data_IF_210612563792
#
_entry.id   IF_210612563792
#
_cell.length_a   1.000
_cell.length_b   1.000
_cell.length_c   1.000
_cell.angle_alpha   90.00
_cell.angle_beta   90.00
_cell.angle_gamma   90.00
#
_symmetry.space_group_name_H-M   'P 1'
#
loop_
_entity.id
_entity.type
_entity.pdbx_description
1 polymer ?
#
# COMPACT_ATOMS: atom_id res chain seq x y z
N UNK A 1 11.33 -10.34 63.17
CA UNK A 1 10.53 -9.49 64.18
C UNK A 1 9.99 -8.53 63.47
N UNK A 2 8.55 -8.41 63.24
CA UNK A 2 7.61 -9.06 63.67
C UNK A 2 6.71 -8.03 64.34
N UNK A 3 5.72 -8.13 63.97
CA UNK A 3 4.14 -7.16 64.13
C UNK A 3 4.10 -5.86 63.79
N UNK A 4 3.12 -5.53 64.04
CA UNK A 4 1.46 -5.97 63.72
C UNK A 4 0.64 -4.94 63.52
N UNK A 5 -0.37 -5.00 62.47
CA UNK A 5 -1.68 -3.50 62.54
C UNK A 5 -2.61 -3.37 62.91
N UNK A 6 -2.95 -2.39 62.89
CA UNK A 6 -4.77 -2.42 64.43
C UNK A 6 -4.71 -0.81 63.91
N UNK A 7 -6.52 -1.24 63.19
CA UNK A 7 -7.19 -0.18 63.30
C UNK A 7 -7.90 0.01 64.48
N UNK A 8 -8.85 0.79 64.80
CA UNK A 8 -9.87 1.41 65.69
C UNK A 8 -11.22 1.83 64.74
N UNK A 9 -12.11 1.10 65.69
CA UNK A 9 -13.66 1.34 65.55
C UNK A 9 -14.42 1.57 66.63
N UNK A 10 -14.95 2.71 66.24
CA UNK A 10 -16.42 3.10 67.62
C UNK A 10 -17.64 4.32 67.24
N UNK A 11 -18.14 4.07 66.91
CA UNK A 11 -20.12 4.92 67.27
C UNK A 11 -20.22 4.71 68.62
N UNK A 12 -21.12 5.57 68.76
CA UNK A 12 -21.72 5.83 69.87
C UNK A 12 -23.58 6.13 69.43
N UNK A 13 -24.64 5.24 69.88
CA UNK A 13 -26.04 5.61 70.16
C UNK A 13 -26.22 6.60 71.67
N UNK A 14 -27.36 7.01 71.49
CA UNK A 14 -28.59 6.72 71.80
C UNK A 14 -29.91 8.15 72.59
N UNK A 15 -30.87 8.23 71.82
CA UNK A 15 -32.26 7.91 72.38
C UNK A 15 -32.66 8.86 73.49
N UNK A 16 -33.78 9.81 73.72
CA UNK A 16 -34.91 9.67 73.36
C UNK A 16 -36.02 10.99 73.68
N UNK A 17 -37.17 11.55 73.06
CA UNK A 17 -38.00 12.08 73.80
C UNK A 17 -39.64 11.41 73.19
N UNK A 18 -40.66 10.92 74.22
CA UNK A 18 -42.11 10.58 73.46
C UNK A 18 -43.16 11.35 74.18
N UNK A 19 -43.84 11.21 73.25
CA UNK A 19 -45.95 11.37 73.46
C UNK A 19 -46.16 12.48 72.86
N UNK A 20 -47.71 12.93 72.73
CA UNK A 20 -48.42 11.66 71.91
C UNK A 20 -49.77 11.75 70.93
N UNK A 21 -49.93 10.88 70.42
CA UNK A 21 -51.23 10.42 69.74
C UNK A 21 -52.52 11.89 69.06
N UNK A 22 -52.47 11.52 67.80
CA UNK A 22 -53.95 11.83 67.35
C UNK A 22 -54.19 10.96 66.10
N UNK A 23 -54.99 9.87 66.19
CA UNK A 23 -55.74 8.96 64.77
C UNK A 23 -56.77 9.75 64.13
N UNK A 24 -56.10 9.22 62.51
CA UNK A 24 -56.66 8.68 61.75
C UNK A 24 -56.22 9.17 60.10
N UNK A 25 -56.33 7.56 59.68
CA UNK A 25 -56.20 7.13 58.38
C UNK A 25 -55.44 7.25 57.63
N UNK A 26 -54.29 6.71 56.36
CA UNK A 26 -53.97 5.96 55.89
C UNK A 26 -53.06 4.63 55.46
N UNK A 27 -53.64 4.09 55.07
CA UNK A 27 -53.01 3.05 54.97
C UNK A 27 -52.38 2.42 53.60
N UNK A 28 -51.26 1.51 54.60
CA UNK A 28 -50.13 1.51 53.07
C UNK A 28 -50.67 0.47 52.33
N UNK A 29 -50.55 0.85 50.94
CA UNK A 29 -50.60 -0.36 49.94
C UNK A 29 -49.28 -1.14 49.69
N UNK A 30 -48.97 -2.21 49.16
CA UNK A 30 -47.93 -2.55 48.82
C UNK A 30 -47.61 -2.64 47.28
N UNK A 31 -46.76 -2.50 46.46
CA UNK A 31 -46.54 -2.22 45.05
C UNK A 31 -46.70 -3.83 44.65
N UNK A 32 -48.09 -3.91 43.85
CA UNK A 32 -48.49 -4.97 43.10
C UNK A 32 -47.25 -5.21 41.56
N UNK A 33 -47.09 -6.29 41.39
CA UNK A 33 -46.74 -6.91 40.38
C UNK A 33 -46.68 -6.28 39.02
N UNK A 34 -45.92 -6.15 38.04
CA UNK A 34 -45.60 -4.75 36.63
C UNK A 34 -46.47 -5.83 35.49
N UNK A 35 -47.76 -5.06 35.33
CA UNK A 35 -47.94 -6.33 34.27
C UNK A 35 -47.29 -5.50 32.76
N UNK A 36 -46.63 -6.19 32.44
CA UNK A 36 -45.97 -6.19 30.83
C UNK A 36 -47.56 -5.86 30.26
N UNK A 37 -47.71 -4.93 29.32
CA UNK A 37 -48.29 -4.43 28.20
C UNK A 37 -48.53 -5.39 27.26
N UNK A 38 -49.93 -6.06 27.06
CA UNK A 38 -50.39 -6.52 25.85
C UNK A 38 -49.96 -6.24 24.41
N UNK A 39 -49.76 -4.82 24.12
CA UNK A 39 -49.65 -3.83 23.47
C UNK A 39 -48.31 -3.73 22.53
N UNK A 40 -47.36 -4.47 23.65
CA UNK A 40 -45.84 -4.39 23.23
C UNK A 40 -45.91 -6.15 22.39
N UNK A 41 -46.19 -6.86 22.90
CA UNK A 41 -46.17 -8.02 22.68
C UNK A 41 -46.98 -8.42 21.14
N UNK A 42 -47.74 -7.75 21.01
CA UNK A 42 -48.71 -7.28 19.80
C UNK A 42 -47.72 -7.07 18.42
N UNK A 43 -46.47 -6.14 19.12
CA UNK A 43 -46.27 -5.14 18.03
C UNK A 43 -44.95 -5.87 17.42
N UNK A 44 -44.87 -7.16 18.11
CA UNK A 44 -43.80 -7.66 18.07
C UNK A 44 -43.84 -8.59 17.04
N UNK A 45 -45.29 -9.36 17.26
CA UNK A 45 -45.74 -10.18 16.58
C UNK A 45 -45.97 -9.78 14.92
N UNK A 46 -46.50 -8.38 14.82
CA UNK A 46 -46.62 -7.88 13.73
C UNK A 46 -45.45 -7.54 13.05
N UNK A 47 -44.75 -7.29 13.43
CA UNK A 47 -43.39 -7.06 13.06
C UNK A 47 -42.36 -8.34 12.33
N UNK A 48 -42.45 -9.77 13.25
CA UNK A 48 -41.77 -10.45 12.29
C UNK A 48 -42.76 -11.00 11.50
N UNK A 49 -44.13 -11.21 11.61
CA UNK A 49 -44.99 -11.41 10.40
C UNK A 49 -44.68 -10.26 9.15
N UNK A 50 -44.38 -9.62 9.66
CA UNK A 50 -44.14 -8.30 8.41
C UNK A 50 -42.47 -8.99 7.78
N UNK A 51 -41.88 -9.19 8.28
CA UNK A 51 -40.54 -9.74 7.80
C UNK A 51 -40.68 -10.67 7.23
N UNK A 52 -41.33 -11.92 7.44
CA UNK A 52 -41.45 -13.51 7.20
C UNK A 52 -42.35 -12.74 5.36
N UNK A 53 -43.42 -12.10 5.71
CA UNK A 53 -44.30 -12.30 4.72
C UNK A 53 -43.34 -11.14 3.58
N UNK A 54 -42.54 -10.67 3.94
CA UNK A 54 -41.63 -9.80 2.74
C UNK A 54 -40.42 -10.66 1.96
N UNK A 55 -39.48 -11.90 3.31
CA UNK A 55 -39.01 -12.69 2.48
C UNK A 55 -39.67 -13.94 1.35
N UNK A 56 -40.66 -13.85 1.66
CA UNK A 56 -41.55 -14.98 0.84
C UNK A 56 -41.83 -14.22 -0.50
N UNK A 57 -42.37 -13.01 -0.36
CA UNK A 57 -42.49 -12.20 -1.46
C UNK A 57 -41.24 -11.79 -2.40
N UNK A 58 -40.10 -11.75 -1.94
CA UNK A 58 -38.47 -11.66 -2.39
C UNK A 58 -38.23 -13.12 -2.96
N UNK A 59 -38.97 -14.31 -2.50
CA UNK A 59 -38.61 -16.02 -2.61
C UNK A 59 -38.93 -15.80 -3.92
N UNK A 60 -40.36 -15.43 -3.96
CA UNK A 60 -41.46 -15.75 -4.99
C UNK A 60 -41.23 -14.82 -6.22
N UNK A 61 -40.66 -13.38 -5.96
CA UNK A 61 -40.60 -12.65 -7.26
C UNK A 61 -38.90 -12.86 -7.69
N UNK A 62 -38.14 -13.64 -7.13
CA UNK A 62 -36.57 -14.18 -7.43
C UNK A 62 -37.24 -15.24 -8.30
N UNK A 63 -38.22 -16.06 -8.19
CA UNK A 63 -38.89 -17.35 -8.71
C UNK A 63 -38.89 -17.01 -9.76
N UNK A 64 -40.12 -16.29 -10.36
CA UNK A 64 -40.57 -15.59 -10.98
C UNK A 64 -40.31 -14.86 -12.46
N UNK A 65 -38.96 -14.16 -11.93
CA UNK A 65 -37.78 -13.91 -12.60
C UNK A 65 -36.78 -14.66 -13.41
N UNK A 66 -36.80 -15.42 -12.41
CA UNK A 66 -35.80 -16.64 -12.93
C UNK A 66 -36.14 -18.02 -14.18
N UNK A 67 -37.57 -18.60 -13.47
CA UNK A 67 -38.46 -18.91 -13.97
C UNK A 67 -38.08 -18.86 -15.79
N UNK A 68 -37.98 -18.10 -16.45
CA UNK A 68 -38.29 -17.91 -18.14
C UNK A 68 -36.33 -17.79 -18.27
N UNK A 69 -35.98 -17.91 -17.92
CA UNK A 69 -34.22 -17.99 -17.96
C UNK A 69 -33.71 -19.59 -18.63
N UNK A 70 -34.33 -19.54 -20.25
CA UNK A 70 -34.07 -20.21 -21.07
C UNK A 70 -32.66 -20.39 -20.98
N UNK A 71 -31.49 -21.56 -20.62
CA UNK A 71 -29.82 -21.10 -21.41
C UNK A 71 -30.25 -21.36 -23.00
N UNK A 72 -29.48 -20.99 -23.48
CA UNK A 72 -29.22 -20.73 -24.50
C UNK A 72 -28.20 -21.53 -25.19
N UNK A 73 -28.39 -22.78 -26.11
CA UNK A 73 -27.20 -23.67 -26.67
C UNK A 73 -25.96 -23.14 -26.19
N UNK A 74 -25.14 -23.47 -26.17
CA UNK A 74 -23.33 -23.00 -26.28
C UNK A 74 -23.35 -22.99 -27.73
N UNK A 75 -22.69 -21.62 -27.90
CA UNK A 75 -22.17 -20.97 -29.27
C UNK A 75 -21.15 -22.05 -29.94
N UNK A 76 -21.89 -22.55 -30.92
CA UNK A 76 -20.56 -23.83 -31.62
C UNK A 76 -19.34 -22.47 -32.21
N UNK A 77 -17.86 -22.44 -30.97
CA UNK A 77 -16.89 -21.74 -31.99
C UNK A 77 -17.01 -21.80 -33.53
N UNK A 78 -16.81 -20.30 -33.76
CA UNK A 78 -16.46 -20.34 -35.29
C UNK A 78 -15.09 -21.13 -35.74
N UNK A 79 -14.39 -22.12 -36.65
CA UNK A 79 -12.86 -22.46 -36.51
C UNK A 79 -12.67 -21.21 -36.94
N UNK A 80 -12.03 -20.12 -36.15
CA UNK A 80 -10.74 -18.86 -36.16
C UNK A 80 -9.71 -19.47 -36.61
N UNK A 81 -9.06 -19.95 -37.76
CA UNK A 81 -8.23 -19.89 -37.68
C UNK A 81 -6.86 -18.95 -37.10
N UNK A 82 -7.32 -18.88 -35.91
CA UNK A 82 -6.39 -17.80 -34.87
C UNK A 82 -5.07 -17.77 -35.15
N UNK A 83 -4.42 -16.29 -35.64
CA UNK A 83 -2.57 -16.57 -35.42
C UNK A 83 -2.46 -17.10 -34.47
N UNK A 84 -1.24 -17.26 -34.13
CA UNK A 84 -0.42 -17.84 -32.78
C UNK A 84 -1.02 -16.59 -31.97
N UNK A 85 -1.67 -16.82 -30.60
CA UNK A 85 -1.57 -15.91 -29.60
C UNK A 85 -0.16 -14.99 -29.48
N UNK A 86 -0.44 -13.91 -29.47
CA UNK A 86 0.64 -13.10 -29.41
C UNK A 86 1.47 -13.26 -28.20
N UNK A 87 2.59 -13.64 -28.34
CA UNK A 87 3.91 -14.26 -27.24
C UNK A 87 3.48 -12.95 -26.01
N UNK A 88 3.42 -12.87 -25.29
CA UNK A 88 2.85 -11.94 -24.28
C UNK A 88 3.82 -12.01 -22.83
N UNK A 89 4.71 -13.56 -22.74
CA UNK A 89 5.20 -13.70 -21.97
C UNK A 89 6.80 -13.29 -22.15
N UNK A 90 7.60 -13.16 -20.96
CA UNK A 90 9.40 -12.72 -21.23
C UNK A 90 9.49 -14.82 -21.51
N UNK A 91 10.63 -14.77 -22.45
CA UNK A 91 11.40 -15.79 -22.44
C UNK A 91 12.22 -16.01 -21.74
N UNK A 92 11.90 -17.79 -21.07
CA UNK A 92 12.78 -18.18 -19.88
C UNK A 92 14.47 -18.44 -20.03
N UNK A 93 14.81 -17.44 -20.82
CA UNK A 93 16.39 -17.73 -20.90
C UNK A 93 17.13 -17.22 -19.52
N UNK A 94 17.17 -16.08 -19.24
CA UNK A 94 17.29 -15.05 -18.16
C UNK A 94 16.83 -14.92 -17.28
N UNK A 95 17.10 -15.15 -16.05
CA UNK A 95 16.71 -15.02 -14.63
C UNK A 95 17.12 -14.32 -13.92
N UNK A 96 16.44 -13.12 -13.63
CA UNK A 96 16.51 -11.67 -12.80
C UNK A 96 17.23 -12.31 -11.24
N UNK A 97 18.23 -11.63 -10.59
CA UNK A 97 18.59 -12.55 -9.32
C UNK A 97 18.98 -11.12 -8.49
N UNK A 98 19.52 -9.23 -9.10
CA UNK A 98 19.64 -8.27 -8.40
C UNK A 98 18.92 -7.09 -9.19
N UNK A 99 18.37 -6.57 -8.57
CA UNK A 99 18.31 -5.35 -9.12
C UNK A 99 18.76 -3.96 -8.26
N UNK A 100 19.88 -3.21 -8.79
CA UNK A 100 19.94 -1.81 -8.15
C UNK A 100 19.08 -0.51 -9.03
N UNK A 101 18.33 -0.12 -8.11
CA UNK A 101 17.60 1.04 -8.97
C UNK A 101 18.03 3.02 -8.20
N UNK A 102 18.12 3.77 -9.20
CA UNK A 102 18.32 5.12 -8.81
C UNK A 102 16.64 5.50 -9.08
N UNK A 103 16.45 6.56 -8.34
CA UNK A 103 15.40 6.73 -8.95
C UNK A 103 14.99 8.74 -8.21
N UNK A 104 14.62 9.56 -9.16
CA UNK A 104 14.60 11.02 -8.84
C UNK A 104 13.65 10.88 -9.31
N UNK A 105 11.93 11.47 -8.94
CA UNK A 105 11.13 11.85 -8.65
C UNK A 105 11.59 13.55 -9.04
N UNK A 106 11.28 14.57 -9.94
CA UNK A 106 10.82 15.97 -9.87
C UNK A 106 9.64 16.25 -9.41
N UNK A 107 9.21 16.39 -7.94
CA UNK A 107 8.60 17.05 -7.83
C UNK A 107 8.51 17.76 -6.61
N UNK A 108 7.66 19.08 -6.02
CA UNK A 108 7.59 19.96 -5.52
C UNK A 108 6.04 19.56 -4.43
N UNK A 109 6.71 19.33 -3.01
CA UNK A 109 5.39 19.50 -1.97
C UNK A 109 4.16 20.11 -2.32
N UNK A 110 4.33 21.26 -2.72
CA UNK A 110 4.22 22.75 -2.94
C UNK A 110 4.09 23.40 -4.15
N UNK A 111 3.19 24.27 -4.54
CA UNK A 111 3.00 24.55 -5.94
C UNK A 111 3.76 26.70 -5.31
N UNK A 112 4.64 26.82 -6.18
CA UNK A 112 5.23 27.74 -5.80
C UNK A 112 4.75 28.71 -6.63
N UNK A 113 3.82 29.72 -6.20
CA UNK A 113 3.53 30.83 -6.60
C UNK A 113 4.90 31.86 -7.27
N UNK A 114 5.12 32.00 -8.24
CA UNK A 114 6.34 32.96 -8.80
C UNK A 114 5.69 33.97 -9.07
N UNK A 115 5.30 35.35 -8.58
CA UNK A 115 4.81 36.59 -9.21
C UNK A 115 5.27 36.74 -10.66
N UNK A 116 4.06 36.85 -11.22
CA UNK A 116 4.52 36.82 -13.21
C UNK A 116 4.52 35.62 -13.57
N UNK A 117 4.17 34.24 -13.29
CA UNK A 117 3.36 33.41 -14.21
C UNK A 117 2.24 32.81 -14.15
N UNK A 118 1.77 32.86 -15.51
CA UNK A 118 0.47 32.35 -15.92
C UNK A 118 -0.44 31.22 -15.11
N UNK A 119 0.42 30.20 -14.87
CA UNK A 119 -0.06 28.75 -14.21
C UNK A 119 1.64 28.25 -13.71
N UNK A 120 1.89 27.96 -12.24
CA UNK A 120 2.69 27.12 -11.65
C UNK A 120 2.25 26.14 -11.50
N UNK A 121 2.91 25.00 -13.17
CA UNK A 121 2.53 23.69 -13.42
C UNK A 121 3.86 23.25 -12.50
N UNK A 122 3.16 21.76 -11.78
CA UNK A 122 3.94 20.93 -11.12
C UNK A 122 4.68 20.13 -12.14
N UNK A 123 5.48 20.15 -11.74
CA UNK A 123 6.62 18.89 -12.98
C UNK A 123 6.12 17.14 -12.12
N UNK A 124 5.71 16.57 -13.21
CA UNK A 124 5.60 15.49 -13.15
C UNK A 124 6.32 14.30 -13.94
N UNK A 125 7.83 14.68 -14.32
CA UNK A 125 8.97 14.06 -14.53
C UNK A 125 9.73 13.48 -13.27
N UNK A 126 9.88 12.50 -13.89
CA UNK A 126 11.27 11.68 -13.09
C UNK A 126 12.45 10.65 -14.01
N UNK A 127 13.70 11.17 -13.43
CA UNK A 127 14.36 10.37 -14.11
C UNK A 127 15.30 8.96 -13.16
N UNK A 128 15.76 8.00 -13.68
CA UNK A 128 16.44 7.22 -13.04
C UNK A 128 17.94 6.45 -13.81
N UNK A 129 17.97 5.39 -13.66
CA UNK A 129 18.85 4.41 -14.02
C UNK A 129 18.22 2.89 -13.25
N UNK A 130 18.64 1.99 -14.10
CA UNK A 130 18.39 0.33 -13.27
C UNK A 130 19.57 -0.12 -13.95
N UNK A 131 20.50 -0.79 -12.85
CA UNK A 131 21.06 -2.61 -13.08
C UNK A 131 20.56 -3.56 -13.02
N UNK A 132 19.95 -4.57 -13.44
CA UNK A 132 19.71 -5.66 -13.36
C UNK A 132 20.85 -7.04 -13.48
N UNK A 133 20.89 -7.36 -12.05
CA UNK A 133 22.09 -8.95 -12.87
C UNK A 133 21.02 -9.58 -12.98
N UNK A 134 21.42 -10.52 -14.07
CA UNK A 134 20.66 -12.09 -14.03
C UNK A 134 21.25 -12.94 -14.51
N UNK A 135 21.17 -13.96 -14.04
CA UNK A 135 21.34 -15.95 -15.28
C UNK A 135 20.82 -15.91 -16.24
N UNK A 136 22.37 -16.06 -17.28
CA UNK A 136 21.49 -16.51 -18.43
C UNK A 136 21.73 -18.27 -18.46
N UNK A 137 19.69 -18.67 -18.48
CA UNK A 137 20.23 -20.03 -18.63
C UNK A 137 19.87 -20.66 -19.62
N UNK A 138 20.09 -20.30 -20.40
CA UNK A 138 19.80 -20.77 -21.98
C UNK A 138 20.76 -19.65 -23.09
N UNK A 139 21.75 -19.84 -23.64
CA UNK A 139 22.61 -19.05 -24.40
C UNK A 139 21.72 -18.20 -25.32
N UNK A 140 21.43 -16.55 -25.93
CA UNK A 140 20.95 -15.91 -26.67
C UNK A 140 21.85 -14.50 -26.46
N UNK A 141 21.31 -13.88 -27.94
CA UNK A 141 21.83 -12.86 -28.18
C UNK A 141 20.88 -11.88 -27.90
N UNK A 142 19.43 -12.50 -26.93
CA UNK A 142 18.97 -10.96 -27.17
C UNK A 142 18.49 -10.71 -26.02
N UNK A 143 18.09 -9.99 -24.84
CA UNK A 143 17.70 -9.43 -23.80
C UNK A 143 16.32 -8.72 -23.95
N UNK A 144 15.30 -9.64 -23.18
CA UNK A 144 14.00 -9.23 -23.31
C UNK A 144 13.28 -8.68 -22.13
N UNK A 145 12.58 -7.01 -21.36
CA UNK A 145 12.40 -6.81 -20.67
C UNK A 145 11.21 -6.03 -20.89
N UNK A 146 10.45 -5.65 -19.52
CA UNK A 146 9.55 -5.49 -19.71
C UNK A 146 9.40 -3.65 -19.82
N UNK A 147 9.04 -2.63 -20.56
CA UNK A 147 8.84 -1.57 -20.13
C UNK A 147 7.45 -0.52 -21.29
N UNK A 148 7.42 0.11 -20.27
CA UNK A 148 6.37 1.04 -21.37
C UNK A 148 6.25 2.72 -20.71
N UNK A 149 5.92 3.38 -21.53
CA UNK A 149 5.95 4.92 -21.17
C UNK A 149 7.23 5.82 -21.05
N UNK A 150 8.55 4.70 -20.74
CA UNK A 150 10.04 5.12 -20.22
C UNK A 150 10.83 5.62 -21.51
N UNK A 151 11.31 7.13 -21.64
CA UNK A 151 12.74 7.23 -22.31
C UNK A 151 13.37 6.77 -22.26
N UNK A 152 14.80 6.07 -23.22
CA UNK A 152 15.41 4.74 -22.58
C UNK A 152 16.56 5.05 -23.42
N UNK A 153 18.04 5.55 -22.51
CA UNK A 153 19.39 5.60 -22.76
C UNK A 153 20.23 4.93 -22.32
N UNK A 154 21.71 4.59 -22.55
CA UNK A 154 22.63 4.24 -21.68
C UNK A 154 22.76 2.69 -22.13
N UNK A 155 22.40 1.93 -22.50
CA UNK A 155 22.34 0.42 -22.58
C UNK A 155 23.81 -0.23 -22.49
N UNK A 156 23.66 -0.61 -21.70
CA UNK A 156 25.23 -1.50 -21.42
C UNK A 156 25.05 -2.86 -20.57
N UNK A 157 25.65 -4.08 -21.12
CA UNK A 157 25.87 -5.31 -21.08
C UNK A 157 27.14 -5.18 -20.44
N UNK A 158 26.91 -6.37 -19.32
CA UNK A 158 28.85 -6.79 -18.82
C UNK A 158 28.55 -8.12 -18.44
N UNK A 159 29.12 -8.55 -18.31
CA UNK A 159 30.04 -9.69 -17.53
C UNK A 159 30.27 -9.80 -16.81
N UNK A 160 29.86 -10.43 -15.60
CA UNK A 160 29.75 -10.27 -13.86
C UNK A 160 31.48 -10.70 -13.66
N UNK A 161 31.66 -12.28 -14.56
CA UNK A 161 32.89 -12.67 -13.99
C UNK A 161 33.79 -11.96 -14.87
N UNK A 162 34.05 -11.61 -15.76
CA UNK A 162 35.30 -11.05 -16.76
C UNK A 162 35.08 -9.73 -16.22
N UNK A 163 33.87 -9.23 -16.28
CA UNK A 163 34.22 -7.48 -16.06
C UNK A 163 34.16 -7.37 -17.88
N UNK A 164 34.02 -7.74 -18.70
CA UNK A 164 34.04 -7.48 -20.13
C UNK A 164 32.57 -6.56 -20.59
N UNK A 165 32.82 -6.27 -21.19
CA UNK A 165 31.34 -5.72 -22.19
C UNK A 165 31.04 -6.92 -23.04
N UNK A 166 30.24 -6.91 -22.73
CA UNK A 166 29.15 -7.25 -24.40
C UNK A 166 28.72 -6.30 -24.88
N UNK A 167 28.78 -6.29 -26.50
CA UNK A 167 28.36 -5.00 -27.07
C UNK A 167 26.78 -4.71 -27.14
N UNK A 168 26.41 -4.06 -27.39
CA UNK A 168 24.57 -3.64 -27.30
C UNK A 168 24.77 -3.51 -28.86
N UNK A 169 24.23 -4.22 -30.17
CA UNK A 169 23.75 -3.70 -31.65
C UNK A 169 22.55 -3.27 -31.50
N UNK A 170 21.84 -2.71 -30.44
CA UNK A 170 20.71 -2.34 -30.83
C UNK A 170 19.59 -2.25 -29.74
N UNK A 171 18.90 -1.44 -29.67
CA UNK A 171 17.45 -1.34 -28.35
C UNK A 171 16.34 -0.94 -29.32
N UNK A 172 14.85 -1.30 -29.06
CA UNK A 172 13.62 -1.52 -29.88
C UNK A 172 12.80 -1.74 -28.76
N UNK A 173 11.84 -1.06 -28.61
CA UNK A 173 10.22 -1.08 -27.79
C UNK A 173 9.90 -1.56 -28.80
N UNK A 174 9.14 -2.32 -28.65
CA UNK A 174 7.57 -3.53 -29.44
C UNK A 174 6.37 -2.72 -29.09
N UNK A 175 5.49 -2.28 -30.07
CA UNK A 175 4.50 -1.91 -29.71
C UNK A 175 3.34 -2.96 -29.66
N UNK A 176 3.60 -4.27 -29.70
CA UNK A 176 2.60 -5.22 -29.32
C UNK A 176 2.25 -4.87 -27.80
N UNK A 177 1.01 -5.93 -27.52
CA UNK A 177 0.43 -5.74 -26.29
C UNK A 177 1.63 -6.10 -25.29
N UNK A 178 2.90 -7.32 -25.44
CA UNK A 178 3.88 -7.57 -24.74
C UNK A 178 4.54 -6.36 -23.65
N UNK A 179 4.56 -5.04 -24.78
CA UNK A 179 5.34 -4.19 -23.71
C UNK A 179 6.43 -4.62 -23.69
N UNK A 180 7.59 -5.14 -24.58
CA UNK A 180 8.64 -5.82 -24.64
C UNK A 180 9.79 -4.35 -25.02
N UNK A 181 10.62 -4.29 -24.40
CA UNK A 181 12.05 -3.75 -24.48
C UNK A 181 12.43 -4.84 -24.99
N UNK A 182 13.35 -4.61 -26.55
CA UNK A 182 14.48 -5.90 -26.70
C UNK A 182 15.98 -5.07 -27.28
N UNK A 183 16.54 -6.09 -26.56
CA UNK A 183 18.21 -5.21 -26.66
C UNK A 183 19.35 -6.47 -27.64
N UNK A 184 19.37 -5.99 -28.61
CA UNK A 184 19.88 -7.23 -28.94
C UNK A 184 21.52 -6.53 -28.94
N UNK A 185 22.22 -7.94 -28.58
CA UNK A 185 23.60 -7.98 -28.25
C UNK A 185 24.61 -8.61 -29.39
N UNK A 186 25.57 -8.12 -29.17
CA UNK A 186 26.81 -8.30 -30.89
C UNK A 186 27.39 -9.40 -30.53
N UNK A 187 27.15 -10.60 -29.42
CA UNK A 187 27.49 -12.04 -29.03
C UNK A 187 26.80 -12.03 -28.24
N UNK A 188 26.46 -13.82 -28.52
CA UNK A 188 25.25 -14.22 -27.09
C UNK A 188 25.82 -14.40 -26.10
N UNK A 189 25.24 -14.73 -25.06
CA UNK A 189 25.62 -14.88 -23.61
C UNK A 189 25.60 -16.32 -23.59
N UNK A 190 26.97 -16.68 -23.02
CA UNK A 190 26.59 -18.08 -22.45
C UNK A 190 25.49 -18.51 -21.14
N UNK A 191 25.48 -19.87 -21.85
CA UNK A 191 24.74 -20.18 -20.71
C UNK A 191 25.54 -20.50 -19.45
N UNK A 192 24.63 -20.64 -18.32
CA UNK A 192 25.45 -20.29 -16.71
C UNK A 192 26.12 -19.41 -16.43
N UNK A 193 26.18 -17.90 -17.43
CA UNK A 193 26.98 -17.00 -17.18
C UNK A 193 26.17 -15.84 -16.19
N UNK A 194 26.35 -14.84 -16.34
CA UNK A 194 25.90 -13.93 -14.70
C UNK A 194 26.58 -12.35 -15.45
N UNK A 195 25.38 -12.05 -15.98
CA UNK A 195 25.47 -10.46 -16.80
C UNK A 195 24.80 -9.57 -15.96
N UNK A 196 25.11 -8.41 -15.77
CA UNK A 196 24.49 -6.77 -16.02
C UNK A 196 23.69 -6.53 -16.78
N UNK A 197 22.62 -5.70 -17.54
CA UNK A 197 22.31 -4.51 -18.26
C UNK A 197 21.89 -3.40 -17.04
N UNK A 198 22.26 -2.63 -17.72
CA UNK A 198 22.25 -1.05 -16.88
C UNK A 198 21.61 -0.68 -17.92
N UNK A 199 20.53 0.48 -17.65
CA UNK A 199 19.86 1.52 -18.75
C UNK A 199 19.56 2.63 -17.69
N UNK A 200 19.90 3.74 -18.13
CA UNK A 200 19.01 4.74 -17.73
C UNK A 200 17.82 5.39 -18.24
N UNK A 201 17.05 5.64 -17.35
CA UNK A 201 15.56 6.39 -18.13
C UNK A 201 15.07 7.42 -17.48
N UNK A 202 13.97 8.12 -17.97
CA UNK A 202 13.26 9.31 -17.92
C UNK A 202 11.91 8.56 -18.32
N UNK A 203 10.66 9.46 -17.15
CA UNK A 203 9.42 9.01 -17.58
C UNK A 203 8.46 10.41 -17.09
N UNK A 204 7.29 9.85 -16.91
CA UNK A 204 6.13 10.80 -16.38
C UNK A 204 5.20 10.29 -15.38
N UNK A 205 5.38 10.63 -13.91
CA UNK A 205 4.10 10.34 -13.32
C UNK A 205 2.54 10.78 -13.55
N UNK A 206 1.65 9.69 -13.51
CA UNK A 206 0.65 10.16 -14.05
C UNK A 206 -0.03 10.43 -12.54
N UNK A 207 -1.14 11.01 -12.62
CA UNK A 207 -2.56 11.00 -11.76
C UNK A 207 -3.39 9.48 -11.28
N UNK A 208 -2.90 8.92 -12.57
CA UNK A 208 -3.88 7.42 -12.25
C UNK A 208 -3.92 6.42 -11.64
N UNK A 209 -2.92 6.67 -10.29
CA UNK A 209 -2.81 5.45 -9.20
C UNK A 209 -2.07 4.26 -9.88
N UNK A 210 -1.57 4.15 -10.51
CA UNK A 210 -0.92 3.33 -11.07
C UNK A 210 1.27 3.39 -11.36
N UNK A 211 1.54 2.61 -11.14
CA UNK A 211 3.34 2.75 -11.84
C UNK A 211 4.03 3.49 -10.49
N UNK A 212 4.35 4.93 -10.88
CA UNK A 212 4.75 6.14 -9.74
C UNK A 212 3.62 7.23 -10.35
N UNK A 213 2.99 7.62 -9.66
CA UNK A 213 2.02 8.28 -9.41
C UNK A 213 2.14 9.65 -8.42
N UNK A 214 1.31 10.75 -8.70
CA UNK A 214 1.32 12.12 -7.93
C UNK A 214 -0.08 11.78 -7.07
N UNK A 215 0.16 12.15 -5.43
CA UNK A 215 -1.54 12.23 -4.87
C UNK A 215 -1.17 13.72 -4.18
N UNK A 216 -2.31 13.90 -4.27
CA UNK A 216 -3.14 15.55 -4.09
C UNK A 216 -3.98 15.26 -2.18
N UNK A 217 -3.37 16.72 -1.85
CA UNK A 217 -3.91 16.78 -0.33
C UNK A 217 -3.90 18.24 0.45
N UNK A 218 -5.36 18.46 0.83
CA UNK A 218 -4.92 19.58 1.54
C UNK A 218 -4.72 19.47 2.40
N UNK A 219 -3.87 20.38 3.09
CA UNK A 219 -3.53 20.77 4.58
C UNK A 219 -3.97 21.86 4.98
N UNK A 220 -4.52 21.91 6.29
CA UNK A 220 -5.25 22.79 6.96
C UNK A 220 -6.20 22.73 7.31
N UNK A 221 -7.23 23.67 8.20
CA UNK A 221 -8.30 24.11 8.16
C UNK A 221 -8.83 25.15 8.02
N UNK A 222 -10.04 25.41 7.23
CA UNK A 222 -10.00 27.21 6.74
C UNK A 222 -10.70 27.77 8.28
N UNK A 223 -9.30 28.31 8.50
CA UNK A 223 -9.82 29.31 10.02
C UNK A 223 -10.91 30.37 9.69
N UNK A 224 -11.18 30.54 8.72
CA UNK A 224 -12.29 31.77 8.45
C UNK A 224 -12.69 31.75 6.76
N UNK A 225 -13.63 32.05 6.73
CA UNK A 225 -13.83 32.25 5.30
C UNK A 225 -13.11 33.01 4.17
N UNK A 226 -13.01 32.40 3.43
CA UNK A 226 -11.98 32.62 2.06
C UNK A 226 -10.21 32.20 2.65
N UNK A 227 -9.81 31.10 3.79
CA UNK A 227 -8.69 30.76 3.78
C UNK A 227 -8.84 29.88 2.63
N UNK A 228 -7.70 29.66 1.57
CA UNK A 228 -7.58 28.35 0.96
C UNK A 228 -6.60 27.36 1.34
N UNK A 229 -7.24 25.96 1.76
CA UNK A 229 -6.88 24.75 1.91
C UNK A 229 -5.23 24.87 1.34
N UNK A 230 -4.22 25.14 1.59
CA UNK A 230 -3.19 24.55 1.08
C UNK A 230 -2.85 23.49 0.30
N UNK A 231 -2.64 23.28 -0.79
CA UNK A 231 -2.39 21.82 -1.60
C UNK A 231 -1.36 21.34 -1.80
N UNK A 232 -1.37 20.12 -1.60
CA UNK A 232 0.43 19.57 -1.26
C UNK A 232 0.15 17.95 -1.63
N UNK A 233 1.16 18.17 -2.37
CA UNK A 233 1.82 16.59 -3.24
C UNK A 233 2.78 15.50 -2.61
N UNK A 234 2.62 14.76 -3.29
CA UNK A 234 3.03 13.49 -2.41
C UNK A 234 3.65 12.59 -3.80
N UNK A 235 4.45 12.01 -4.03
CA UNK A 235 4.54 10.77 -4.99
C UNK A 235 3.83 9.52 -4.24
N UNK A 236 3.87 8.51 -5.01
CA UNK A 236 3.69 6.95 -4.20
C UNK A 236 3.66 6.21 -5.63
N UNK A 237 4.15 4.84 -5.48
CA UNK A 237 3.47 4.00 -6.08
C UNK A 237 2.67 2.57 -5.92
N UNK A 238 2.23 2.59 -7.25
CA UNK A 238 1.04 0.86 -7.29
C UNK A 238 1.66 0.34 -8.32
N UNK A 239 2.13 -0.94 -8.51
CA UNK A 239 2.77 -1.37 -9.16
C UNK A 239 2.05 -2.65 -9.58
N UNK A 240 1.07 -3.39 -8.71
CA UNK A 240 0.52 -4.23 -9.12
C UNK A 240 -0.98 -3.73 -10.32
N UNK A 241 -1.48 -4.53 -11.29
CA UNK A 241 -0.57 -6.00 -11.94
C UNK A 241 0.68 -6.08 -12.23
N UNK A 242 1.07 -4.75 -13.41
CA UNK A 242 1.82 -5.17 -14.57
C UNK A 242 2.47 -3.58 -14.51
N UNK A 243 2.53 -2.76 -13.06
CA UNK A 243 2.85 -1.05 -13.95
C UNK A 243 4.32 -1.10 -13.58
N UNK A 244 5.36 -1.91 -12.68
CA UNK A 244 6.59 -1.84 -12.29
C UNK A 244 7.77 -1.57 -14.13
N UNK A 245 6.98 -1.67 -14.71
CA UNK A 245 7.50 -1.94 -16.17
C UNK A 245 7.10 -0.21 -16.66
N UNK A 246 6.42 0.92 -15.91
CA UNK A 246 6.05 2.33 -16.46
C UNK A 246 6.92 3.06 -15.35
N UNK A 247 7.77 2.55 -14.76
CA UNK A 247 8.39 3.30 -13.25
C UNK A 247 10.46 2.31 -13.62
N UNK A 248 10.66 1.35 -14.50
CA UNK A 248 11.73 0.94 -14.73
C UNK A 248 11.94 -0.73 -15.19
N UNK A 249 12.97 -0.17 -16.33
CA UNK A 249 12.89 -1.43 -17.30
C UNK A 249 13.26 -2.71 -16.28
N UNK A 250 12.05 -3.85 -16.51
CA UNK A 250 12.51 -4.87 -15.74
C UNK A 250 11.77 -6.32 -16.38
N UNK A 251 12.00 -7.69 -15.61
CA UNK A 251 11.35 -8.52 -15.42
C UNK A 251 10.17 -8.75 -15.50
N UNK A 252 8.94 -7.86 -15.75
CA UNK A 252 7.83 -7.45 -14.94
C UNK A 252 6.86 -9.02 -14.83
N UNK A 253 7.16 -9.71 -14.33
CA UNK A 253 6.40 -10.97 -14.20
C UNK A 253 6.61 -11.77 -12.41
N UNK A 254 5.45 -12.33 -11.87
CA UNK A 254 5.95 -11.86 -10.48
C UNK A 254 6.35 -13.65 -10.76
N UNK A 255 6.99 -14.37 -11.12
CA UNK A 255 7.70 -15.46 -10.81
C UNK A 255 9.14 -14.94 -10.71
N UNK A 256 9.57 -13.96 -11.65
CA UNK A 256 10.73 -13.91 -11.75
C UNK A 256 11.19 -12.47 -10.32
N UNK A 257 11.49 -13.17 -9.85
CA UNK A 257 11.95 -12.56 -8.58
C UNK A 257 13.16 -12.22 -8.27
N UNK A 258 13.42 -11.03 -7.47
CA UNK A 258 14.88 -10.87 -7.67
C UNK A 258 15.04 -9.78 -6.07
N UNK A 259 16.10 -9.72 -5.66
CA UNK A 259 16.98 -8.57 -4.59
C UNK A 259 16.49 -7.24 -5.10
N UNK A 260 15.95 -6.13 -4.53
CA UNK A 260 16.14 -4.89 -4.85
C UNK A 260 17.20 -4.14 -4.19
N UNK A 261 18.31 -3.22 -4.59
CA UNK A 261 18.53 -1.96 -4.27
C UNK A 261 17.95 -1.08 -4.28
N UNK A 262 17.65 -0.36 -3.63
CA UNK A 262 16.59 1.32 -3.91
C UNK A 262 17.21 2.72 -3.22
N UNK A 263 17.81 3.27 -4.41
CA UNK A 263 18.19 4.38 -3.91
C UNK A 263 16.99 5.64 -4.51
N UNK A 264 16.81 6.59 -3.40
CA UNK A 264 15.90 7.68 -3.74
C UNK A 264 16.26 9.20 -3.72
N UNK A 265 16.25 9.77 -4.75
CA UNK A 265 16.91 11.15 -4.52
C UNK A 265 15.49 12.10 -4.64
N UNK A 266 15.56 12.80 -3.47
CA UNK A 266 14.05 13.63 -3.52
C UNK A 266 14.90 14.82 -3.02
N UNK A 267 13.64 16.07 -2.70
CA UNK A 267 13.87 17.42 -2.25
C UNK A 267 14.05 17.32 -1.08
N UNK A 268 14.94 18.00 -0.44
CA UNK A 268 15.18 18.24 1.20
C UNK A 268 14.42 18.51 2.12
N UNK A 269 13.43 19.09 1.98
CA UNK A 269 12.06 19.10 2.95
C UNK A 269 11.05 17.81 3.03
N UNK A 270 11.57 16.87 2.37
CA UNK A 270 10.64 15.33 2.29
C UNK A 270 11.58 14.44 2.63
N UNK A 271 10.70 12.95 3.25
CA UNK A 271 11.22 11.42 3.38
C UNK A 271 10.71 11.18 2.47
N UNK A 272 11.80 9.87 1.84
CA UNK A 272 11.45 8.67 1.20
C UNK A 272 11.22 6.95 1.97
N UNK A 273 9.84 6.77 2.11
CA UNK A 273 10.17 5.43 2.68
C UNK A 273 9.91 4.23 1.06
N UNK A 274 10.05 3.59 1.74
CA UNK A 274 10.18 1.81 0.62
C UNK A 274 10.02 0.76 1.44
N UNK A 275 10.29 -0.33 0.58
CA UNK A 275 9.95 -1.32 1.16
C UNK A 275 10.86 -2.08 2.22
N UNK A 276 12.23 -1.21 2.52
CA UNK A 276 12.95 -1.78 3.56
C UNK A 276 14.04 -0.63 4.37
N UNK A 277 14.26 -0.83 5.16
CA UNK A 277 14.53 0.21 6.34
C UNK A 277 15.61 0.99 5.32
N UNK A 278 15.47 2.39 5.95
CA UNK A 278 16.58 3.47 5.68
C UNK A 278 18.26 3.22 5.96
N UNK A 279 18.94 2.70 5.22
CA UNK A 279 20.27 2.40 5.67
C UNK A 279 20.83 3.57 5.70
N UNK A 280 21.01 5.10 5.39
CA UNK A 280 21.66 6.05 5.09
C UNK A 280 20.94 7.12 4.50
N UNK A 281 21.10 8.60 4.62
CA UNK A 281 20.67 9.51 3.97
C UNK A 281 21.64 11.17 3.98
N UNK A 282 22.18 11.39 3.16
CA UNK A 282 22.59 12.80 2.88
C UNK A 282 21.81 14.06 1.78
N UNK A 283 22.94 14.82 2.24
CA UNK A 283 22.15 16.24 0.98
C UNK A 283 23.45 15.78 0.28
N UNK A 284 22.49 16.03 -1.28
CA UNK A 284 23.63 16.49 -2.20
C UNK A 284 24.20 17.74 -2.76
N UNK A 285 23.55 18.68 -2.35
CA UNK A 285 23.18 19.95 -2.72
C UNK A 285 22.26 21.02 -1.66
N UNK A 286 21.98 22.50 -2.18
CA UNK A 286 21.09 22.73 -0.88
C UNK A 286 19.37 22.21 -1.68
N UNK A 287 19.26 21.36 -2.60
CA UNK A 287 18.02 21.01 -3.21
C UNK A 287 17.45 19.50 -2.84
N UNK A 288 18.71 18.65 -2.63
CA UNK A 288 18.21 17.72 -3.19
C UNK A 288 18.75 16.37 -1.97
N UNK A 289 18.13 15.78 -1.65
CA UNK A 289 18.66 14.93 -0.60
C UNK A 289 18.18 13.38 -1.60
N UNK A 290 19.55 12.31 -0.70
CA UNK A 290 19.84 11.40 -1.41
C UNK A 290 19.58 10.32 0.00
N UNK A 291 17.99 9.20 -0.15
CA UNK A 291 18.19 8.09 0.98
C UNK A 291 18.30 6.60 0.21
N UNK A 292 19.29 6.37 0.68
CA UNK A 292 19.50 4.65 0.62
C UNK A 292 18.69 4.10 1.53
N UNK A 293 18.82 2.58 0.82
CA UNK A 293 17.87 2.00 1.74
C UNK A 293 18.60 0.47 1.56
N UNK A 294 18.20 -0.36 2.64
CA UNK A 294 18.52 -1.67 2.58
C UNK A 294 18.12 -2.60 1.33
N UNK A 295 18.75 -3.63 1.40
CA UNK A 295 18.29 -4.67 0.31
C UNK A 295 17.38 -5.52 0.48
N UNK A 296 16.38 -5.64 -0.18
CA UNK A 296 14.99 -6.25 -0.02
C UNK A 296 15.36 -8.09 0.65
N UNK A 297 14.20 -8.77 1.26
CA UNK A 297 14.47 -10.08 0.68
C UNK A 297 13.78 -10.14 -0.67
N UNK A 298 14.11 -11.25 -1.50
CA UNK A 298 14.38 -11.61 -2.81
C UNK A 298 12.55 -11.53 -3.26
N UNK A 299 11.93 -11.16 -4.11
CA UNK A 299 10.35 -10.36 -3.99
C UNK A 299 10.30 -9.66 -5.63
N UNK A 300 8.41 -10.07 -5.61
CA UNK A 300 8.21 -10.20 -7.36
C UNK A 300 8.00 -8.52 -7.55
N UNK A 301 8.46 -7.49 -8.96
CA UNK A 301 8.24 -6.86 -9.21
C UNK A 301 7.23 -5.58 -8.63
N UNK A 302 5.83 -6.57 -8.65
CA UNK A 302 4.50 -5.92 -8.67
C UNK A 302 4.37 -5.36 -7.11
N UNK A 303 5.53 -5.96 -5.94
CA UNK A 303 5.24 -5.30 -4.83
C UNK A 303 6.94 -4.22 -4.29
N UNK A 304 7.51 -4.05 -5.77
CA UNK A 304 8.23 -2.74 -5.57
C UNK A 304 8.24 -1.36 -4.95
N UNK A 305 7.77 -1.12 -3.78
CA UNK A 305 7.18 -0.14 -3.48
C UNK A 305 8.40 1.44 -3.00
N UNK A 306 7.38 2.34 -3.18
CA UNK A 306 8.31 3.84 -2.01
C UNK A 306 7.10 5.12 -2.17
N UNK A 307 7.46 5.41 -1.78
CA UNK A 307 7.01 7.24 -1.43
C UNK A 307 8.03 8.47 -1.60
N UNK A 308 7.60 9.43 -1.67
CA UNK A 308 7.85 10.63 -1.70
C UNK A 308 7.11 11.70 -0.69
N UNK A 309 6.88 12.35 -0.04
CA UNK A 309 6.27 12.90 1.26
C UNK A 309 6.64 13.63 2.16
N UNK A 310 5.83 14.60 2.53
CA UNK A 310 6.01 15.73 3.99
C UNK A 310 5.32 14.58 5.16
N UNK A 311 5.36 13.51 4.62
CA UNK A 311 4.60 12.67 6.23
C UNK A 311 5.74 12.29 7.43
N UNK A 312 6.02 13.29 7.64
CA UNK A 312 7.80 13.30 8.49
C UNK A 312 7.08 12.52 10.13
N UNK A 313 5.91 12.51 10.50
CA UNK A 313 5.36 12.04 11.71
C UNK A 313 4.56 10.61 11.53
N UNK A 314 4.35 9.69 12.56
CA UNK A 314 3.93 8.57 12.74
C UNK A 314 3.57 7.90 13.94
N UNK A 315 2.25 7.29 14.23
CA UNK A 315 2.03 6.58 14.98
C UNK A 315 2.68 5.36 14.97
N UNK A 316 3.50 4.60 16.22
CA UNK A 316 4.10 3.73 16.76
C UNK A 316 3.84 2.76 17.45
N UNK A 317 3.68 0.93 16.89
CA UNK A 317 3.41 0.20 17.84
C UNK A 317 3.78 0.04 18.90
N UNK A 318 3.46 -0.93 20.18
CA UNK A 318 4.25 -0.79 21.44
C UNK A 318 5.19 -1.82 20.73
N UNK A 319 6.78 -1.52 21.56
CA UNK A 319 8.00 -2.23 21.40
C UNK A 319 8.05 -3.46 21.10
N UNK A 320 8.47 -4.13 20.34
CA UNK A 320 8.41 -5.68 19.58
C UNK A 320 9.69 -5.74 18.84
N UNK A 321 9.49 -6.87 18.28
CA UNK A 321 10.77 -7.59 17.03
C UNK A 321 10.99 -6.68 15.65
N UNK A 322 9.38 -6.20 15.62
CA UNK A 322 9.35 -5.60 13.93
C UNK A 322 8.97 -4.35 14.40
N UNK A 323 9.72 -3.35 14.22
CA UNK A 323 9.08 -1.91 14.32
C UNK A 323 8.42 -1.14 13.48
N UNK A 324 6.92 -1.23 14.01
CA UNK A 324 5.70 -0.71 13.13
C UNK A 324 5.05 0.44 12.68
N UNK A 325 5.37 1.49 12.17
CA UNK A 325 4.83 2.91 12.28
C UNK A 325 3.61 2.79 10.98
N UNK A 326 2.63 3.51 11.54
CA UNK A 326 2.04 4.14 10.77
C UNK A 326 2.07 6.11 10.31
N UNK A 327 1.94 6.33 8.93
CA UNK A 327 2.59 7.32 8.61
C UNK A 327 1.58 8.04 8.66
N UNK A 328 1.70 9.51 8.18
CA UNK A 328 -0.05 10.16 7.83
C UNK A 328 0.85 11.59 7.57
N UNK A 329 -0.53 12.48 7.45
CA UNK A 329 -0.79 14.51 7.43
C UNK A 329 -0.40 13.82 8.55
N UNK A 330 0.57 15.40 9.27
CA UNK A 330 0.98 15.90 10.58
C UNK A 330 -0.11 16.16 11.28
N UNK A 331 -1.35 16.61 10.81
CA UNK A 331 -2.60 17.12 11.60
C UNK A 331 -3.26 15.94 12.27
N UNK A 332 -3.16 14.84 10.93
CA UNK A 332 -3.97 13.62 11.30
C UNK A 332 -3.02 12.84 12.76
N UNK A 333 -1.82 12.84 12.19
CA UNK A 333 -0.94 12.00 13.33
C UNK A 333 -1.74 12.68 14.58
N UNK A 334 -1.29 14.02 14.85
CA UNK A 334 -1.15 14.77 15.92
C UNK A 334 -2.67 14.70 16.58
N UNK A 335 -3.34 14.75 15.85
CA UNK A 335 -4.65 14.68 16.94
C UNK A 335 -5.29 12.62 16.99
N UNK A 336 -4.64 11.88 16.44
CA UNK A 336 -4.32 10.56 17.23
C UNK A 336 -4.83 9.36 16.20
N UNK A 337 -5.06 10.36 14.64
CA UNK A 337 -5.68 9.43 14.05
C UNK A 337 -5.03 7.71 13.71
N UNK A 338 -4.14 7.76 13.93
CA UNK A 338 -3.03 6.39 13.50
C UNK A 338 -3.28 5.51 14.52
N UNK A 339 -3.55 5.97 15.81
CA UNK A 339 -3.12 4.91 16.96
C UNK A 339 -3.69 3.65 17.00
N UNK A 340 -5.13 3.43 16.45
CA UNK A 340 -5.84 2.43 16.38
C UNK A 340 -4.98 1.68 15.72
N UNK A 341 -5.09 2.15 14.29
CA UNK A 341 -3.73 1.54 13.05
C UNK A 341 -2.91 0.70 13.80
N UNK A 342 -1.75 1.55 14.15
CA UNK A 342 -0.24 1.13 14.52
C UNK A 342 -0.54 0.11 16.26
N UNK A 343 -1.32 0.29 16.89
CA UNK A 343 -1.57 -0.63 17.65
C UNK A 343 -1.98 -1.90 17.52
N UNK A 344 -3.04 -2.20 16.15
CA UNK A 344 -3.66 -3.65 15.91
C UNK A 344 -3.09 -4.02 14.91
N UNK A 345 -2.43 -3.18 14.54
CA UNK A 345 -1.27 -4.26 13.19
C UNK A 345 -0.08 -4.88 13.99
N UNK A 346 0.42 -4.51 14.97
CA UNK A 346 1.11 -5.46 15.81
C UNK A 346 0.40 -6.88 16.54
N UNK A 347 -0.34 -6.36 16.57
CA UNK A 347 -1.61 -7.77 17.30
C UNK A 347 -1.85 -8.79 15.92
N UNK A 348 -1.94 -8.09 14.56
CA UNK A 348 -2.13 -8.74 14.06
C UNK A 348 -1.18 -9.40 12.99
N UNK A 349 0.07 -8.65 13.48
CA UNK A 349 1.39 -9.29 12.73
C UNK A 349 1.96 -10.52 13.54
N UNK A 350 1.65 -10.40 14.77
CA UNK A 350 1.61 -11.19 16.04
C UNK A 350 0.79 -12.84 15.43
N UNK A 351 -0.26 -12.26 15.55
CA UNK A 351 -1.28 -13.66 15.03
C UNK A 351 -0.53 -14.32 14.30
N UNK A 352 -0.61 -13.61 13.19
CA UNK A 352 0.10 -14.27 11.48
C UNK A 352 1.16 -14.91 11.46
N UNK A 353 2.28 -14.50 12.82
CA UNK A 353 3.76 -15.21 12.90
C UNK A 353 3.16 -16.79 13.64
N UNK A 354 2.64 -16.34 14.46
CA UNK A 354 2.11 -17.47 15.55
C UNK A 354 0.91 -18.59 14.36
N UNK A 355 0.57 -17.99 14.06
CA UNK A 355 -0.23 -19.04 13.26
C UNK A 355 -0.06 -20.05 11.79
N UNK A 356 0.94 -19.34 11.32
CA UNK A 356 1.87 -20.17 10.19
C UNK A 356 2.89 -20.21 10.99
N UNK A 357 3.56 -20.35 11.70
CA UNK A 357 4.79 -20.70 12.57
C UNK A 357 6.29 -20.08 11.69
N UNK A 358 6.39 -18.89 10.47
CA UNK A 358 7.08 -17.89 10.65
C UNK A 358 7.11 -16.59 10.69
N UNK A 359 8.12 -16.14 11.58
CA UNK A 359 8.67 -15.04 11.82
C UNK A 359 8.43 -14.00 10.18
N UNK A 360 8.11 -12.79 10.41
CA UNK A 360 8.09 -11.68 9.26
C UNK A 360 9.44 -11.41 9.26
N UNK A 361 9.63 -11.61 8.07
CA UNK A 361 11.17 -12.07 7.74
C UNK A 361 11.83 -10.34 8.08
N UNK A 362 11.10 -9.24 7.60
CA UNK A 362 11.52 -8.09 7.62
C UNK A 362 11.83 -7.34 9.38
N UNK A 363 12.85 -6.19 9.80
CA UNK A 363 12.75 -5.41 10.76
C UNK A 363 11.89 -4.08 11.08
N UNK A 364 11.33 -4.03 10.17
CA UNK A 364 10.24 -2.63 10.43
C UNK A 364 8.98 -3.74 9.27
N UNK A 365 8.25 -2.58 9.70
CA UNK A 365 6.61 -2.69 9.14
C UNK A 365 6.09 -1.20 8.57
N UNK A 366 6.39 -0.61 7.75
CA UNK A 366 5.92 1.18 7.33
C UNK A 366 4.06 0.67 6.61
N UNK A 367 3.43 1.41 7.17
CA UNK A 367 2.37 1.83 6.73
C UNK A 367 1.73 3.69 6.20
N UNK A 368 1.16 3.71 5.15
CA UNK A 368 0.71 5.36 4.67
C UNK A 368 -0.46 5.68 4.78
#
# INVERSE_FOLDING_TARGET
>A
MGREATWPASAPTSSDFFSPLDRSEAAAAMPKESGFSKAFAGAFVFLTVSVVVGIVTMVIFYKTQIGPLHPTPRPTPPSVTTSLPPVTRLPEHLLPQRYRVVLQPHLYTRIVEVVNVTSPNQTMLFTGNSSVTFLCVRSTSVVYLHSEGLELSGAAVTDQDSGERVGVSWMKKREDKGRFLEVQLGAPLAAGGNYSLFLAFRGTMTEDLYGLYVSRYSEGTPAYEGDTDTERFLAATQMEPTDARRVFPCFDEPALKAVFDVTIVHRRDTIALGNADMKDSYMVDDDWKVTHFHPTPKMSTYLFAFTVSEFTKSASSPPGRVDIKTYGRSDAIDAGHAHYAAAVTGKILKFYEDYFQIDYEQRTLGKI
#
